data_IF_980354768597
#
_entry.id   IF_980354768597
#
_cell.length_a   1.000
_cell.length_b   1.000
_cell.length_c   1.000
_cell.angle_alpha   90.00
_cell.angle_beta   90.00
_cell.angle_gamma   90.00
#
_symmetry.space_group_name_H-M   'P 1'
#
loop_
_entity.id
_entity.type
_entity.pdbx_description
1 polymer ?
#
# COMPACT_ATOMS: atom_id res chain seq x y z
N UNK A 1 31.01 18.17 37.59
CA UNK A 1 30.58 19.14 37.19
C UNK A 1 29.04 19.08 37.50
N UNK A 2 28.23 20.41 37.43
CA UNK A 2 27.55 20.74 38.36
C UNK A 2 26.36 21.38 37.10
N UNK A 3 24.86 20.77 37.67
CA UNK A 3 23.46 21.30 37.28
C UNK A 3 23.18 21.15 35.54
N UNK A 4 22.04 21.01 35.26
CA UNK A 4 20.68 22.16 35.41
C UNK A 4 19.54 20.79 35.08
N UNK A 5 19.03 20.49 36.08
CA UNK A 5 17.02 20.10 36.13
C UNK A 5 16.47 21.64 35.04
N UNK A 6 15.93 21.06 33.95
CA UNK A 6 15.11 21.44 34.23
C UNK A 6 13.58 20.69 33.58
N UNK A 7 12.46 20.83 35.08
CA UNK A 7 11.45 20.64 34.82
C UNK A 7 10.28 21.60 35.12
N UNK A 8 9.40 21.74 34.03
CA UNK A 8 7.96 23.02 34.85
C UNK A 8 7.55 22.70 33.11
N UNK A 9 6.10 21.97 33.38
CA UNK A 9 5.09 22.13 33.01
C UNK A 9 4.12 23.04 34.58
N UNK A 10 3.26 23.58 33.94
CA UNK A 10 1.66 23.06 33.74
C UNK A 10 1.19 23.79 32.75
N UNK A 11 0.30 23.51 31.92
CA UNK A 11 -1.36 24.14 31.19
C UNK A 11 -2.24 25.21 32.16
N UNK A 12 -3.10 25.73 31.50
CA UNK A 12 -4.03 25.43 30.38
C UNK A 12 -4.66 26.56 29.57
N UNK A 13 -5.49 25.89 28.29
CA UNK A 13 -6.62 26.44 28.02
C UNK A 13 -7.22 26.05 26.28
N UNK A 14 -7.87 25.14 26.08
CA UNK A 14 -9.84 25.50 25.95
C UNK A 14 -10.09 25.56 24.72
N UNK A 15 -10.61 24.59 24.15
CA UNK A 15 -11.57 25.09 22.63
C UNK A 15 -11.93 23.71 22.41
N UNK A 16 -12.78 23.46 23.11
CA UNK A 16 -14.09 22.61 22.91
C UNK A 16 -14.83 22.66 21.08
N UNK A 17 -14.37 21.49 20.44
CA UNK A 17 -15.34 21.91 19.10
C UNK A 17 -15.89 20.25 18.98
N UNK A 18 -17.10 20.10 19.70
CA UNK A 18 -17.93 18.80 19.53
C UNK A 18 -18.58 19.00 18.24
N UNK A 19 -18.46 18.36 16.98
CA UNK A 19 -19.41 18.66 15.55
C UNK A 19 -20.25 17.02 15.53
N UNK A 20 -21.03 16.47 15.84
CA UNK A 20 -22.09 15.58 15.19
C UNK A 20 -22.44 15.40 14.08
N UNK A 21 -22.53 14.31 13.45
CA UNK A 21 -23.76 14.74 12.25
C UNK A 21 -23.05 13.56 11.18
N UNK A 22 -23.41 12.42 10.39
CA UNK A 22 -24.96 11.45 10.65
C UNK A 22 -24.27 10.57 9.76
N UNK A 23 -25.24 9.75 10.78
CA UNK A 23 -25.78 8.15 10.15
C UNK A 23 -26.18 7.59 8.63
N UNK A 24 -25.96 6.59 7.98
CA UNK A 24 -27.09 5.88 7.89
C UNK A 24 -27.37 6.16 6.57
N UNK A 25 -27.77 5.42 5.26
CA UNK A 25 -28.41 5.16 4.47
C UNK A 25 -27.80 3.84 3.50
N UNK A 26 -27.82 2.48 3.88
CA UNK A 26 -29.16 1.76 3.28
C UNK A 26 -28.73 1.06 2.09
N UNK A 27 -29.68 -0.44 1.92
CA UNK A 27 -29.93 -1.85 1.55
C UNK A 27 -30.26 -1.36 0.15
N UNK A 28 -30.40 -2.27 -0.93
CA UNK A 28 -30.81 -2.38 -2.09
C UNK A 28 -30.16 -3.70 -2.62
N UNK A 29 -31.11 -4.90 -2.52
CA UNK A 29 -30.68 -6.05 -3.48
C UNK A 29 -32.14 -5.90 -4.16
N UNK A 30 -31.50 -6.32 -5.24
CA UNK A 30 -33.28 -6.48 -6.69
C UNK A 30 -32.22 -7.73 -7.59
N UNK A 31 -32.67 -9.27 -6.98
CA UNK A 31 -32.41 -10.04 -8.60
C UNK A 31 -33.41 -9.76 -9.05
N UNK A 32 -33.38 -9.64 -10.68
CA UNK A 32 -34.77 -10.09 -11.64
C UNK A 32 -33.72 -11.30 -12.50
N UNK A 33 -34.88 -12.18 -12.50
CA UNK A 33 -34.85 -13.41 -13.26
C UNK A 33 -35.44 -13.07 -14.72
N UNK A 34 -34.57 -14.60 -15.61
CA UNK A 34 -35.34 -14.56 -16.90
C UNK A 34 -36.64 -14.49 -17.23
N UNK A 35 -36.83 -14.36 -18.71
CA UNK A 35 -37.29 -15.44 -19.04
C UNK A 35 -36.72 -16.14 -20.77
N UNK A 36 -36.67 -17.17 -21.15
CA UNK A 36 -36.59 -18.28 -22.05
C UNK A 36 -37.23 -17.47 -23.31
N UNK A 37 -36.77 -17.78 -24.32
CA UNK A 37 -37.94 -17.20 -25.80
C UNK A 37 -36.83 -18.20 -26.86
N UNK A 38 -37.51 -19.07 -27.66
CA UNK A 38 -37.21 -20.24 -28.36
C UNK A 38 -37.76 -19.54 -29.50
N UNK A 39 -37.50 -18.84 -30.43
CA UNK A 39 -38.04 -19.06 -32.35
C UNK A 39 -37.01 -18.26 -33.00
N UNK A 40 -36.59 -19.56 -33.63
CA UNK A 40 -35.48 -19.71 -35.18
C UNK A 40 -36.35 -18.93 -36.32
N UNK A 41 -35.76 -18.04 -37.05
CA UNK A 41 -35.96 -18.83 -38.02
C UNK A 41 -34.72 -18.48 -38.88
N UNK A 42 -34.79 -19.11 -40.40
CA UNK A 42 -33.41 -20.11 -41.31
C UNK A 42 -33.18 -17.99 -41.98
N UNK A 43 -31.98 -18.61 -41.96
CA UNK A 43 -31.58 -17.74 -43.66
C UNK A 43 -31.83 -16.67 -43.94
N UNK A 44 -30.58 -15.76 -44.36
CA UNK A 44 -30.11 -15.02 -45.30
C UNK A 44 -28.65 -14.34 -45.47
N UNK A 45 -27.95 -15.04 -45.92
CA UNK A 45 -26.46 -14.76 -46.65
C UNK A 45 -26.51 -13.40 -47.09
N UNK A 46 -25.89 -12.49 -45.48
CA UNK A 46 -25.33 -11.29 -46.07
C UNK A 46 -24.01 -11.41 -45.71
N UNK A 47 -23.14 -11.41 -46.76
CA UNK A 47 -21.75 -11.44 -46.35
C UNK A 47 -21.34 -9.96 -46.04
N UNK A 48 -21.79 -9.79 -44.81
CA UNK A 48 -20.54 -8.78 -43.75
C UNK A 48 -19.41 -9.38 -43.60
N UNK A 49 -18.94 -8.59 -44.27
CA UNK A 49 -16.96 -8.61 -43.88
C UNK A 49 -16.92 -7.93 -42.62
N UNK A 50 -16.60 -9.41 -41.25
CA UNK A 50 -16.61 -9.50 -40.04
C UNK A 50 -15.26 -8.53 -39.97
N UNK A 51 -14.71 -7.68 -40.17
CA UNK A 51 -13.17 -7.17 -39.19
C UNK A 51 -13.47 -7.75 -37.92
N UNK A 52 -13.27 -9.01 -37.67
CA UNK A 52 -12.78 -9.10 -36.48
C UNK A 52 -11.86 -8.39 -35.89
N UNK A 53 -12.36 -7.65 -34.80
CA UNK A 53 -12.15 -7.23 -33.81
C UNK A 53 -10.81 -8.56 -33.53
N UNK A 54 -9.88 -8.71 -33.75
CA UNK A 54 -8.88 -10.05 -33.56
C UNK A 54 -8.52 -9.03 -31.63
N UNK A 55 -9.21 -10.31 -30.98
CA UNK A 55 -8.56 -9.61 -29.51
C UNK A 55 -6.79 -9.38 -29.92
N UNK A 56 -6.49 -8.78 -29.51
CA UNK A 56 -5.18 -8.32 -29.87
C UNK A 56 -4.79 -9.23 -28.66
N UNK A 57 -3.72 -10.02 -28.82
CA UNK A 57 -2.82 -10.94 -27.68
C UNK A 57 -2.94 -9.98 -26.64
N UNK A 58 -3.50 -10.39 -25.73
CA UNK A 58 -3.87 -9.46 -24.19
C UNK A 58 -2.35 -10.55 -23.67
N UNK A 59 -1.45 -9.02 -24.16
CA UNK A 59 -0.22 -8.83 -24.15
C UNK A 59 -0.08 -9.44 -22.49
N UNK A 60 0.34 -10.64 -21.89
CA UNK A 60 0.39 -10.96 -20.35
C UNK A 60 1.22 -9.57 -20.00
N UNK A 61 0.39 -8.76 -19.01
CA UNK A 61 1.15 -7.47 -18.55
C UNK A 61 2.48 -7.94 -18.00
N UNK A 62 3.51 -7.05 -18.40
CA UNK A 62 4.74 -7.33 -17.93
C UNK A 62 5.03 -7.40 -16.77
N UNK A 63 5.45 -8.41 -15.69
CA UNK A 63 5.09 -7.95 -14.36
C UNK A 63 5.84 -6.65 -14.30
N UNK A 64 5.38 -6.45 -12.84
CA UNK A 64 5.50 -4.24 -12.31
C UNK A 64 6.86 -4.52 -12.44
N UNK A 65 7.38 -3.63 -12.58
CA UNK A 65 8.87 -3.00 -12.48
C UNK A 65 8.94 -3.36 -10.79
N UNK A 66 10.33 -3.69 -10.48
CA UNK A 66 10.35 -4.02 -9.29
C UNK A 66 10.25 -2.73 -8.20
N UNK A 67 10.43 -1.62 -8.69
CA UNK A 67 10.22 -0.16 -7.86
C UNK A 67 8.40 -0.24 -7.70
N UNK A 68 7.87 -0.16 -8.85
CA UNK A 68 6.35 0.13 -8.41
C UNK A 68 5.77 -1.16 -7.75
N UNK A 69 6.75 -2.23 -7.93
CA UNK A 69 6.05 -2.85 -7.01
C UNK A 69 5.80 -2.89 -5.17
N UNK A 70 7.23 -2.41 -5.15
CA UNK A 70 7.55 -1.97 -3.53
C UNK A 70 6.68 -0.30 -2.96
N UNK A 71 6.46 0.15 -4.12
CA UNK A 71 5.29 1.33 -4.28
C UNK A 71 3.70 0.88 -4.16
N UNK A 72 3.41 -0.21 -4.89
CA UNK A 72 2.20 -0.32 -4.66
C UNK A 72 2.04 -1.58 -3.17
N UNK A 73 3.26 -1.83 -3.22
CA UNK A 73 2.72 -2.37 -1.71
C UNK A 73 2.84 -1.28 -0.27
N UNK A 74 3.36 -0.57 -0.36
CA UNK A 74 3.92 0.65 0.76
C UNK A 74 2.12 1.09 0.23
N UNK A 75 1.75 1.56 -0.64
CA UNK A 75 0.22 2.17 -0.62
C UNK A 75 -0.99 1.13 -0.46
N UNK A 76 -0.67 0.06 -0.57
CA UNK A 76 -2.16 -0.81 0.33
C UNK A 76 -1.40 -1.14 1.49
N UNK A 77 0.04 -1.21 2.23
CA UNK A 77 0.01 -1.39 3.24
C UNK A 77 -0.77 0.13 4.09
N UNK A 78 0.12 1.03 3.68
CA UNK A 78 -0.23 2.20 4.53
C UNK A 78 -1.96 2.39 4.31
N UNK A 79 -2.82 2.12 3.54
CA UNK A 79 -4.37 2.35 3.43
C UNK A 79 -4.54 1.33 4.53
N UNK A 80 -4.41 -0.18 4.80
CA UNK A 80 -4.38 -0.84 5.89
C UNK A 80 -4.08 -0.48 7.23
N UNK A 81 -2.96 0.05 7.61
CA UNK A 81 -3.05 0.80 8.35
C UNK A 81 -3.76 2.03 8.91
N UNK A 82 -3.79 2.49 7.79
CA UNK A 82 -4.87 3.71 8.06
C UNK A 82 -6.04 3.66 8.66
N UNK A 83 -6.83 2.37 7.94
CA UNK A 83 -7.44 1.74 8.04
C UNK A 83 -7.68 0.94 9.93
N UNK A 84 -7.04 0.59 9.71
CA UNK A 84 -6.92 0.00 11.27
C UNK A 84 -6.98 -1.48 11.07
N UNK A 85 -7.11 -1.69 9.33
CA UNK A 85 -6.75 -3.53 9.25
C UNK A 85 -5.72 -3.80 9.84
N UNK A 86 -5.26 -4.25 11.07
CA UNK A 86 -4.46 -5.46 11.32
C UNK A 86 -4.34 -6.32 10.31
N UNK A 87 -5.38 -7.14 10.56
CA UNK A 87 -5.05 -8.54 9.95
C UNK A 87 -4.30 -8.60 8.13
N UNK A 88 -4.85 -7.20 7.76
CA UNK A 88 -4.72 -7.26 6.44
C UNK A 88 -3.36 -6.92 5.95
N UNK A 89 -2.76 -6.04 7.03
CA UNK A 89 -1.33 -5.02 7.04
C UNK A 89 -0.46 -6.67 7.63
N UNK A 90 -0.74 -7.40 8.29
CA UNK A 90 0.28 -8.55 8.63
C UNK A 90 -0.55 -9.31 7.33
N UNK A 91 -0.85 -9.73 5.83
CA UNK A 91 -1.03 -10.34 5.27
C UNK A 91 -0.32 -9.79 3.99
N UNK A 92 -0.37 -8.47 3.96
CA UNK A 92 0.47 -7.76 2.69
C UNK A 92 2.50 -7.93 3.83
N UNK A 93 1.92 -7.52 4.74
CA UNK A 93 3.82 -8.18 5.23
C UNK A 93 4.06 -9.40 4.62
N UNK A 94 3.37 -10.43 4.96
CA UNK A 94 3.51 -11.91 4.23
C UNK A 94 3.93 -11.75 2.94
N UNK A 95 3.23 -11.57 2.22
CA UNK A 95 3.26 -11.71 1.04
C UNK A 95 4.27 -11.14 0.36
N UNK A 96 4.95 -9.76 0.48
CA UNK A 96 5.72 -9.27 -0.04
C UNK A 96 6.89 -8.63 0.74
N UNK A 97 7.14 -9.22 2.06
CA UNK A 97 8.50 -9.33 2.82
C UNK A 97 9.04 -10.81 2.86
N UNK A 98 10.07 -10.94 2.29
CA UNK A 98 11.24 -12.49 2.91
C UNK A 98 10.46 -12.89 4.48
N UNK A 99 10.67 -13.98 5.16
CA UNK A 99 10.12 -14.88 5.73
C UNK A 99 11.66 -14.15 7.10
N UNK A 100 12.82 -13.89 6.62
CA UNK A 100 14.00 -13.78 7.62
C UNK A 100 13.79 -12.72 7.68
N UNK A 101 13.55 -11.30 6.86
CA UNK A 101 13.44 -10.31 7.02
C UNK A 101 12.17 -9.64 7.98
N UNK A 102 11.13 -10.64 8.22
CA UNK A 102 9.84 -10.07 8.78
C UNK A 102 10.62 -10.46 10.53
N UNK A 103 11.13 -11.08 10.86
CA UNK A 103 11.70 -12.04 11.88
C UNK A 103 12.96 -10.81 12.30
N UNK A 104 13.54 -9.72 11.62
CA UNK A 104 14.26 -8.82 12.11
C UNK A 104 13.31 -7.60 12.29
N UNK A 105 12.55 -7.24 11.53
CA UNK A 105 11.37 -6.50 11.63
C UNK A 105 10.95 -6.93 12.97
N UNK A 106 10.13 -7.91 13.52
CA UNK A 106 9.92 -7.41 14.78
C UNK A 106 10.43 -7.52 15.80
N UNK A 107 11.55 -8.34 15.60
CA UNK A 107 12.90 -7.81 16.84
C UNK A 107 13.24 -6.22 16.45
N UNK A 108 13.15 -5.40 15.90
CA UNK A 108 13.58 -4.27 15.39
C UNK A 108 12.18 -3.58 16.22
N UNK A 109 11.05 -3.68 15.82
CA UNK A 109 9.84 -3.34 16.45
C UNK A 109 9.18 -3.30 17.83
N UNK A 110 9.92 -4.71 18.11
CA UNK A 110 10.41 -5.04 20.04
C UNK A 110 10.93 -4.12 20.75
N UNK A 111 12.31 -3.47 20.15
CA UNK A 111 13.27 -3.14 20.52
C UNK A 111 12.81 -1.12 20.66
N UNK A 112 11.63 -0.88 19.66
CA UNK A 112 12.00 0.16 19.36
C UNK A 112 10.49 1.17 19.08
N UNK A 113 9.31 0.39 19.78
CA UNK A 113 8.19 0.69 19.77
C UNK A 113 7.46 1.29 18.68
N UNK A 114 7.98 0.77 17.44
CA UNK A 114 7.61 1.73 16.22
C UNK A 114 7.14 0.65 14.88
N UNK A 115 6.68 0.63 13.77
CA UNK A 115 6.10 0.32 12.64
C UNK A 115 7.79 -0.04 12.07
N UNK A 116 8.09 -1.30 12.05
CA UNK A 116 9.72 -1.52 11.32
C UNK A 116 9.63 -0.88 9.80
N UNK A 117 8.35 -1.29 9.33
CA UNK A 117 7.94 -0.97 7.78
C UNK A 117 8.44 0.80 7.38
N UNK A 118 7.59 1.35 8.23
CA UNK A 118 7.49 2.47 7.73
C UNK A 118 8.46 3.74 8.77
N UNK A 119 9.32 2.76 9.55
CA UNK A 119 10.43 2.96 10.72
C UNK A 119 9.73 4.29 11.95
N UNK A 120 8.40 4.14 12.05
CA UNK A 120 7.21 5.07 12.61
C UNK A 120 6.85 4.87 13.63
N UNK A 121 6.24 5.62 14.64
CA UNK A 121 5.28 5.50 15.49
C UNK A 121 4.13 5.51 15.50
N UNK A 122 3.53 6.99 14.02
CA UNK A 122 2.53 7.36 13.94
C UNK A 122 2.52 6.28 12.05
N UNK A 123 1.35 6.35 11.52
CA UNK A 123 0.92 6.20 9.95
C UNK A 123 1.41 7.42 9.23
N UNK A 124 2.15 6.91 8.37
CA UNK A 124 1.90 7.69 7.16
C UNK A 124 0.90 7.73 6.34
N UNK A 125 0.88 8.80 5.82
CA UNK A 125 -1.01 9.06 4.82
C UNK A 125 -0.45 8.88 3.30
N UNK A 126 1.02 8.87 2.78
CA UNK A 126 0.78 8.31 1.67
C UNK A 126 2.17 8.04 1.51
N UNK A 127 2.48 7.33 0.21
CA UNK A 127 4.31 6.92 -0.02
C UNK A 127 4.00 6.80 -1.80
N UNK A 128 5.45 7.85 -1.80
CA UNK A 128 6.20 7.38 -3.14
C UNK A 128 7.39 6.79 -3.27
N UNK A 129 7.83 6.18 -4.28
CA UNK A 129 8.76 4.99 -4.05
C UNK A 129 9.91 5.51 -5.57
N UNK A 130 11.20 5.74 -5.31
CA UNK A 130 11.81 6.11 -6.65
C UNK A 130 13.23 5.09 -6.59
N UNK A 131 13.09 4.43 -7.99
CA UNK A 131 14.21 3.43 -8.29
C UNK A 131 15.56 4.29 -8.04
N UNK A 132 16.54 3.55 -7.06
CA UNK A 132 17.38 4.04 -6.86
C UNK A 132 18.77 3.16 -7.04
N UNK A 133 18.30 2.03 -7.84
CA UNK A 133 19.23 1.04 -8.58
C UNK A 133 18.77 -0.23 -8.39
N UNK A 134 19.62 -1.13 -9.67
CA UNK A 134 19.54 -2.59 -9.31
C UNK A 134 21.24 -3.53 -9.50
N UNK A 135 20.96 -4.75 -8.48
CA UNK A 135 22.50 -5.20 -9.07
C UNK A 135 22.82 -6.18 -8.00
N UNK A 136 24.00 -7.30 -8.45
CA UNK A 136 23.71 -8.23 -7.48
C UNK A 136 22.85 -9.73 -7.25
N UNK A 137 21.52 -9.57 -8.36
CA UNK A 137 20.40 -9.85 -7.65
C UNK A 137 19.04 -9.16 -6.56
N UNK A 138 19.84 -8.02 -6.44
CA UNK A 138 18.22 -6.98 -5.76
C UNK A 138 18.02 -5.48 -6.70
N UNK A 139 17.19 -4.78 -5.95
CA UNK A 139 16.73 -3.74 -6.35
C UNK A 139 16.52 -3.15 -5.38
N UNK A 140 16.84 -1.37 -5.30
CA UNK A 140 17.03 -0.66 -4.41
C UNK A 140 15.86 0.87 -5.12
N UNK A 141 15.07 0.91 -3.66
CA UNK A 141 14.50 2.14 -3.51
C UNK A 141 14.23 2.84 -2.64
N UNK A 142 14.04 4.38 -3.07
CA UNK A 142 14.37 4.81 -1.87
C UNK A 142 12.66 5.57 -1.86
N UNK A 143 11.91 5.49 -0.93
CA UNK A 143 10.65 5.30 -0.37
C UNK A 143 10.05 6.89 0.25
N UNK A 144 9.47 7.77 -0.07
CA UNK A 144 9.41 8.87 0.90
C UNK A 144 7.79 8.79 1.22
N UNK A 145 7.82 8.75 2.66
CA UNK A 145 6.62 8.70 3.61
C UNK A 145 6.44 9.58 3.91
N UNK A 146 4.82 10.75 3.12
CA UNK A 146 4.22 11.44 3.64
C UNK A 146 3.47 11.49 4.88
N UNK A 147 2.77 12.71 5.54
CA UNK A 147 2.63 12.45 7.16
C UNK A 147 1.21 13.60 7.08
N UNK A 148 0.23 13.32 7.50
CA UNK A 148 -1.28 14.00 7.89
C UNK A 148 -0.37 15.39 8.17
N UNK A 149 -1.48 17.00 7.65
CA UNK A 149 -1.02 17.54 8.04
C UNK A 149 0.14 18.54 8.26
N UNK A 150 1.57 18.19 7.47
CA UNK A 150 3.01 18.29 8.08
C UNK A 150 3.38 18.21 6.59
N UNK A 151 4.20 19.37 6.07
CA UNK A 151 5.32 19.25 4.76
C UNK A 151 7.10 18.37 4.76
N UNK A 152 6.85 18.16 6.27
CA UNK A 152 7.85 16.96 6.43
C UNK A 152 7.51 15.78 6.26
N UNK A 153 8.81 15.30 5.59
CA UNK A 153 8.81 13.71 4.83
C UNK A 153 9.40 13.11 5.85
N UNK A 154 9.30 11.51 5.37
CA UNK A 154 10.76 10.77 6.22
C UNK A 154 10.92 9.67 4.84
N UNK A 155 12.04 9.54 4.99
CA UNK A 155 12.80 8.74 3.74
C UNK A 155 13.15 7.47 3.99
N UNK A 156 13.29 6.28 3.35
CA UNK A 156 13.84 4.92 3.74
C UNK A 156 14.25 4.18 2.85
N UNK A 157 15.05 3.67 2.62
CA UNK A 157 16.18 2.99 1.59
C UNK A 157 15.24 1.61 1.74
N UNK A 158 14.65 1.03 0.47
CA UNK A 158 14.70 -0.53 0.48
C UNK A 158 15.19 -1.17 -0.22
N UNK A 159 15.25 -2.28 -0.01
CA UNK A 159 16.06 -3.29 -0.83
C UNK A 159 14.91 -4.40 -0.81
N UNK A 160 15.00 -4.78 -2.24
CA UNK A 160 13.92 -6.00 -2.61
C UNK A 160 14.83 -7.13 -3.76
N UNK A 161 14.89 -8.14 -3.74
CA UNK A 161 14.99 -9.23 -4.87
C UNK A 161 14.56 -9.15 -5.50
N UNK A 162 15.41 -9.41 -6.98
CA UNK A 162 14.78 -8.92 -8.01
C UNK A 162 14.73 -10.30 -8.59
N UNK A 163 14.29 -11.52 -8.22
CA UNK A 163 13.66 -13.11 -8.55
C UNK A 163 12.59 -12.99 -7.80
N UNK A 164 12.26 -12.59 -6.85
CA UNK A 164 10.75 -12.74 -6.48
C UNK A 164 9.88 -11.39 -6.20
N UNK A 165 10.68 -9.80 -6.87
CA UNK A 165 9.90 -8.63 -6.23
C UNK A 165 9.85 -8.85 -4.31
N UNK A 166 10.58 -9.94 -3.72
CA UNK A 166 9.90 -9.29 -2.11
C UNK A 166 11.03 -8.73 -1.39
N UNK A 167 10.73 -7.58 -0.54
CA UNK A 167 11.24 -7.24 0.36
C UNK A 167 12.05 -7.73 1.23
N UNK A 168 13.71 -7.67 1.17
CA UNK A 168 14.70 -8.07 2.45
C UNK A 168 15.41 -7.23 3.18
N UNK A 169 15.06 -6.09 2.95
CA UNK A 169 15.83 -4.81 3.63
C UNK A 169 15.02 -3.80 3.73
N UNK A 170 15.13 -3.21 4.46
CA UNK A 170 14.60 -1.60 4.80
C UNK A 170 15.72 -0.60 5.92
N UNK A 171 16.05 0.22 5.92
CA UNK A 171 16.71 1.10 6.27
C UNK A 171 16.44 2.73 6.39
N UNK A 172 17.03 3.44 7.69
CA UNK A 172 16.54 4.68 7.24
C UNK A 172 17.65 5.47 6.31
N UNK A 173 16.88 6.31 5.33
CA UNK A 173 17.78 7.29 4.54
C UNK A 173 18.85 7.77 4.91
N UNK A 174 20.02 7.47 4.93
CA UNK A 174 20.97 8.40 5.28
C UNK A 174 21.70 8.94 3.94
N UNK A 175 21.66 10.35 3.21
CA UNK A 175 21.36 11.41 2.57
C UNK A 175 23.14 11.52 2.42
#
# INVERSE_FOLDING_TARGET
MKFHRTRTAPNPAAGHGIRPRGAAVAAGLAAVLLPLGLAAPAAAASVGTTSGSAAAPQRAAAAPDPAERIESFYDSYLSALGEGDRPLAAELRRTNLTAAFRKELARWEEANGADGVTRAQNVPVDADAEYDGSGMGHTWAVVTLHWDGSSETTKVHVQAELRTGKIDGIKTWEG
#
